data_IF_907011810412
#
_entry.id   IF_907011810412
#
_cell.length_a   1.000
_cell.length_b   1.000
_cell.length_c   1.000
_cell.angle_alpha   90.00
_cell.angle_beta   90.00
_cell.angle_gamma   90.00
#
_symmetry.space_group_name_H-M   'P 1'
#
loop_
_entity.id
_entity.type
_entity.pdbx_description
1 polymer ?
#
# COMPACT_ATOMS: atom_id res chain seq x y z
N UNK A 1 16.10 17.88 4.82
CA UNK A 1 15.48 16.43 4.60
C UNK A 1 14.04 16.41 3.84
N UNK A 2 14.28 17.32 2.79
CA UNK A 2 13.26 17.35 1.65
C UNK A 2 13.19 16.09 0.46
N UNK A 3 14.52 14.91 0.27
CA UNK A 3 14.37 14.44 -1.07
C UNK A 3 14.86 12.68 -0.14
N UNK A 4 14.52 12.28 1.28
CA UNK A 4 14.57 11.08 1.22
C UNK A 4 13.55 10.18 0.89
N UNK A 5 13.75 9.67 -0.59
CA UNK A 5 13.09 8.60 -1.25
C UNK A 5 13.15 7.50 -0.49
N UNK A 6 12.27 6.71 0.69
CA UNK A 6 12.27 5.73 1.03
C UNK A 6 11.03 5.01 0.24
N UNK A 7 11.55 3.67 0.18
CA UNK A 7 11.43 2.36 -0.87
C UNK A 7 11.14 1.20 0.29
N UNK A 8 9.71 0.64 0.27
CA UNK A 8 9.00 -0.66 0.86
C UNK A 8 9.37 -1.08 0.14
N UNK A 9 10.59 -2.21 0.68
CA UNK A 9 10.88 -3.92 0.05
C UNK A 9 9.76 -4.55 0.17
N UNK A 10 8.77 -5.15 -0.68
CA UNK A 10 7.86 -6.42 -1.11
C UNK A 10 8.35 -7.52 -0.86
N UNK A 11 7.74 -8.60 -1.16
CA UNK A 11 8.21 -9.31 -1.54
C UNK A 11 8.34 -9.50 -3.07
N UNK A 12 8.71 -10.35 -3.92
CA UNK A 12 9.21 -10.17 -5.14
C UNK A 12 8.03 -11.16 -5.71
N UNK A 13 7.77 -12.35 -4.80
CA UNK A 13 6.61 -13.11 -5.29
C UNK A 13 5.24 -12.49 -5.28
N UNK A 14 4.74 -11.44 -5.05
CA UNK A 14 3.86 -10.52 -5.09
C UNK A 14 3.87 -9.24 -6.71
N UNK A 15 4.41 -9.68 -7.16
CA UNK A 15 4.35 -9.48 -8.51
C UNK A 15 5.35 -10.24 -9.81
N UNK A 16 4.58 -10.09 -10.80
CA UNK A 16 5.91 -10.35 -11.84
C UNK A 16 6.84 -9.66 -12.61
N UNK A 17 6.37 -8.01 -12.30
CA UNK A 17 7.28 -7.37 -12.98
C UNK A 17 7.37 -6.25 -10.97
N UNK A 18 8.52 -5.80 -10.73
CA UNK A 18 8.66 -4.58 -10.20
C UNK A 18 7.58 -3.25 -10.25
N UNK A 19 6.49 -2.87 -9.97
CA UNK A 19 6.01 -1.57 -10.07
C UNK A 19 6.78 -0.42 -9.97
N UNK A 20 7.30 -0.24 -9.11
CA UNK A 20 8.57 0.74 -8.69
C UNK A 20 9.20 1.02 -9.99
N UNK A 21 9.73 -0.26 -10.66
CA UNK A 21 10.58 0.25 -12.09
C UNK A 21 10.26 1.15 -12.99
N UNK A 22 8.39 1.73 -12.99
CA UNK A 22 8.03 2.34 -14.52
C UNK A 22 7.33 3.21 -14.09
N UNK A 23 6.59 3.84 -14.23
CA UNK A 23 5.66 5.18 -14.34
C UNK A 23 4.20 4.81 -14.07
N UNK A 24 3.98 3.71 -15.05
CA UNK A 24 2.55 2.99 -15.92
C UNK A 24 2.15 1.68 -14.23
N UNK A 25 3.52 0.99 -13.96
CA UNK A 25 3.56 0.08 -12.47
C UNK A 25 3.11 1.00 -11.48
N UNK A 26 3.58 2.48 -10.76
CA UNK A 26 3.63 3.43 -10.16
C UNK A 26 2.15 3.73 -10.35
N UNK A 27 1.30 4.39 -11.49
CA UNK A 27 -0.17 4.11 -11.51
C UNK A 27 -0.74 3.37 -11.24
N UNK A 28 -0.88 1.96 -11.89
CA UNK A 28 -1.28 0.98 -11.37
C UNK A 28 -1.10 0.52 -9.84
N UNK A 29 -0.51 1.02 -8.99
CA UNK A 29 -0.80 0.68 -7.47
C UNK A 29 -1.98 2.26 -6.91
N UNK A 30 -1.13 3.41 -6.96
CA UNK A 30 -1.92 4.91 -7.24
C UNK A 30 -3.59 4.76 -7.56
N UNK A 31 -3.85 4.09 -8.73
CA UNK A 31 -5.33 4.33 -9.37
C UNK A 31 -5.64 3.05 -8.76
N UNK A 32 -5.21 1.83 -8.32
CA UNK A 32 -5.78 1.05 -7.55
C UNK A 32 -6.39 1.48 -5.99
N UNK A 33 -5.13 2.19 -5.41
CA UNK A 33 -5.98 1.93 -3.97
C UNK A 33 -6.93 3.38 -4.29
N UNK A 34 -7.13 4.41 -4.83
CA UNK A 34 -8.31 5.52 -5.52
C UNK A 34 -9.19 4.38 -5.64
N UNK A 35 -9.21 3.60 -6.54
CA UNK A 35 -10.50 2.93 -7.09
C UNK A 35 -11.38 1.78 -6.25
N UNK A 36 -9.99 0.91 -5.49
CA UNK A 36 -10.69 0.37 -4.64
C UNK A 36 -11.52 0.93 -3.56
N UNK A 37 -10.90 2.43 -3.05
CA UNK A 37 -11.36 2.99 -1.89
C UNK A 37 -12.85 2.83 -2.05
N UNK A 38 -13.21 3.90 -4.03
CA UNK A 38 -14.53 4.12 -4.36
C UNK A 38 -15.42 3.16 -4.41
N UNK A 39 -14.75 2.00 -4.83
CA UNK A 39 -15.99 1.07 -5.33
C UNK A 39 -15.62 -0.15 -4.54
N UNK A 40 -14.48 -0.13 -3.86
CA UNK A 40 -14.58 -1.70 -2.83
C UNK A 40 -14.19 -2.43 -3.79
N UNK A 41 -13.51 -3.38 -3.26
CA UNK A 41 -12.33 -4.69 -3.97
C UNK A 41 -13.35 -5.52 -4.78
N UNK A 42 -14.50 -5.73 -4.28
CA UNK A 42 -15.42 -7.11 -4.88
C UNK A 42 -15.87 -6.62 -6.51
N UNK A 43 -16.06 -4.73 -6.53
CA UNK A 43 -16.62 -4.44 -7.56
C UNK A 43 -14.93 -3.71 -8.43
N UNK A 44 -13.88 -3.98 -8.13
CA UNK A 44 -12.62 -3.25 -8.34
C UNK A 44 -12.30 -4.92 -10.01
N UNK A 45 -12.05 -4.39 -10.84
CA UNK A 45 -11.68 -5.27 -12.15
C UNK A 45 -10.37 -4.60 -12.44
N UNK A 46 -9.27 -5.33 -13.14
CA UNK A 46 -8.18 -5.00 -13.73
C UNK A 46 -8.48 -4.16 -14.85
N UNK A 47 -9.73 -4.41 -16.12
CA UNK A 47 -11.06 -4.01 -17.18
C UNK A 47 -10.82 -2.49 -16.25
N UNK A 48 -11.95 -2.43 -15.11
CA UNK A 48 -11.57 -0.95 -15.08
C UNK A 48 -10.68 -0.18 -14.66
N UNK A 49 -9.75 -0.34 -14.01
CA UNK A 49 -7.93 0.18 -13.50
C UNK A 49 -7.68 0.86 -15.27
N UNK A 50 -7.49 -0.47 -15.77
CA UNK A 50 -7.02 0.20 -17.38
C UNK A 50 -7.87 1.26 -18.40
N UNK A 51 -9.00 1.07 -17.91
CA UNK A 51 -9.83 2.30 -18.40
C UNK A 51 -9.42 3.82 -17.47
N UNK A 52 -8.97 3.15 -16.60
CA UNK A 52 -9.00 4.82 -15.80
C UNK A 52 -7.26 5.40 -15.93
N UNK A 53 -6.46 4.48 -16.25
CA UNK A 53 -5.07 4.65 -16.27
C UNK A 53 -4.39 4.80 -17.93
N UNK A 54 -5.58 4.70 -18.62
CA UNK A 54 -5.76 4.89 -20.32
C UNK A 54 -4.47 3.62 -20.58
N UNK A 55 -4.70 2.25 -20.10
CA UNK A 55 -3.83 1.34 -20.59
C UNK A 55 -4.70 0.02 -20.73
N UNK A 56 -4.33 -0.78 -22.08
CA UNK A 56 -4.49 -2.48 -22.21
C UNK A 56 -4.19 -2.28 -20.79
N UNK A 57 -5.91 -3.84 -20.21
CA UNK A 57 -5.79 -4.58 -19.24
C UNK A 57 -4.95 -5.40 -19.23
N UNK A 58 -4.29 -6.21 -20.25
CA UNK A 58 -2.80 -6.67 -20.50
C UNK A 58 -1.53 -5.94 -19.67
N UNK A 59 -1.71 -4.94 -19.75
CA UNK A 59 0.11 -4.41 -19.45
C UNK A 59 -0.38 -4.77 -17.81
N UNK A 60 -1.34 -4.46 -17.08
CA UNK A 60 -1.51 -4.72 -15.69
C UNK A 60 -0.92 -5.95 -15.37
N UNK A 61 -1.46 -7.25 -16.37
CA UNK A 61 -1.39 -8.31 -16.00
C UNK A 61 -0.14 -8.50 -15.72
N UNK A 62 0.81 -8.17 -16.68
CA UNK A 62 1.93 -7.92 -16.48
C UNK A 62 2.72 -7.68 -15.61
N UNK A 63 2.27 -7.00 -14.54
CA UNK A 63 2.84 -6.71 -13.12
C UNK A 63 2.12 -7.48 -11.96
N UNK A 64 1.08 -8.51 -12.21
CA UNK A 64 -0.38 -8.34 -11.06
C UNK A 64 -0.72 -9.97 -11.86
N UNK A 65 -0.79 -10.62 -11.33
CA UNK A 65 -1.28 -12.39 -11.40
C UNK A 65 -2.61 -12.21 -11.81
N UNK A 66 -3.27 -11.29 -10.43
CA UNK A 66 -4.51 -10.82 -10.43
C UNK A 66 -4.76 -10.29 -9.50
N UNK A 67 -6.07 -9.83 -9.20
CA UNK A 67 -6.31 -8.60 -8.39
C UNK A 67 -6.36 -8.69 -7.09
N UNK A 68 -6.12 -10.03 -6.61
CA UNK A 68 -6.10 -10.77 -5.28
C UNK A 68 -4.97 -10.55 -4.74
N UNK A 69 -3.82 -11.22 -5.37
CA UNK A 69 -2.78 -10.95 -5.80
C UNK A 69 -1.90 -8.97 -5.15
N UNK A 70 -2.53 -8.43 -6.47
CA UNK A 70 -2.71 -6.48 -6.06
C UNK A 70 -3.03 -6.42 -4.70
N UNK A 71 -3.79 -6.99 -4.24
CA UNK A 71 -4.60 -7.16 -2.26
C UNK A 71 -3.48 -7.17 -1.67
N UNK A 72 -3.24 -8.07 -1.79
CA UNK A 72 -2.11 -8.80 -0.77
C UNK A 72 -0.80 -7.75 -1.11
N UNK A 73 -0.55 -7.57 -2.19
CA UNK A 73 0.55 -6.53 -2.44
C UNK A 73 0.71 -5.21 -1.38
N UNK A 74 -0.82 -4.32 -2.24
CA UNK A 74 -1.28 -3.48 -1.02
C UNK A 74 -1.09 -3.54 0.37
N UNK A 75 -1.67 -4.87 1.17
CA UNK A 75 -1.60 -5.00 2.20
C UNK A 75 -0.31 -5.06 3.02
N UNK A 76 0.54 -6.04 2.26
CA UNK A 76 2.05 -5.79 2.43
C UNK A 76 2.71 -4.27 2.44
N UNK A 77 2.95 -3.66 1.53
CA UNK A 77 3.07 -2.49 1.74
C UNK A 77 2.85 -1.52 2.61
N UNK A 78 1.44 -2.00 3.06
CA UNK A 78 0.99 -0.90 4.39
C UNK A 78 1.72 -1.46 5.76
N UNK A 79 1.74 -2.79 5.81
CA UNK A 79 2.32 -3.36 7.07
C UNK A 79 3.87 -2.86 6.88
N UNK A 80 4.72 -2.80 5.90
CA UNK A 80 6.00 -2.58 5.46
C UNK A 80 6.06 -1.18 5.94
N UNK A 81 5.42 -0.13 5.41
CA UNK A 81 4.94 1.23 6.36
C UNK A 81 4.72 1.51 7.31
N UNK A 82 4.10 0.27 8.25
CA UNK A 82 3.61 0.80 9.39
C UNK A 82 4.72 0.36 10.40
N UNK A 83 5.69 -0.41 9.93
CA UNK A 83 6.59 -1.14 10.19
C UNK A 83 7.99 0.01 10.29
N UNK A 84 7.83 0.50 9.38
CA UNK A 84 8.59 1.68 9.54
C UNK A 84 8.03 2.60 10.46
N UNK A 85 7.07 3.27 10.28
CA UNK A 85 6.70 4.10 11.63
C UNK A 85 7.35 3.74 12.92
N UNK A 86 6.96 2.64 13.20
CA UNK A 86 7.24 1.79 14.69
C UNK A 86 8.95 1.35 14.72
N UNK A 87 9.88 1.50 13.67
CA UNK A 87 11.20 1.16 14.15
C UNK A 87 11.91 2.47 14.22
N UNK A 88 11.27 3.58 13.49
CA UNK A 88 11.41 4.82 13.54
C UNK A 88 11.15 5.52 14.97
N UNK A 89 9.74 5.55 15.40
CA UNK A 89 9.44 6.10 16.44
C UNK A 89 10.23 5.33 17.80
N UNK A 90 10.27 4.16 17.84
CA UNK A 90 10.64 3.48 18.89
C UNK A 90 12.42 3.57 19.08
N UNK A 91 13.09 3.77 18.11
CA UNK A 91 14.56 3.10 17.96
C UNK A 91 15.54 3.64 18.97
N UNK A 92 15.17 4.77 19.40
CA UNK A 92 16.06 5.81 20.25
C UNK A 92 15.27 6.06 21.99
N UNK A 93 14.03 5.20 21.77
CA UNK A 93 13.12 5.61 22.91
C UNK A 93 13.60 4.22 23.90
N UNK A 94 13.97 4.92 25.28
CA UNK A 94 15.07 4.07 26.11
C UNK A 94 13.74 3.79 27.14
N UNK A 95 12.36 4.24 27.37
CA UNK A 95 11.43 3.14 28.40
C UNK A 95 10.43 2.46 27.60
N UNK A 96 10.82 1.28 28.17
CA UNK A 96 9.67 0.22 27.11
C UNK A 96 8.25 0.73 27.76
N UNK A 97 7.81 1.43 28.61
CA UNK A 97 6.74 2.23 28.75
C UNK A 97 5.86 2.83 27.69
N UNK A 98 7.50 3.77 27.50
CA UNK A 98 6.85 5.12 26.35
C UNK A 98 7.14 4.67 24.56
N UNK A 99 8.02 3.05 24.51
CA UNK A 99 7.90 2.68 23.54
C UNK A 99 6.18 1.90 22.89
N UNK A 100 5.92 1.06 24.17
CA UNK A 100 4.76 0.75 23.76
C UNK A 100 3.63 1.85 23.47
N UNK A 101 3.59 2.40 24.29
CA UNK A 101 2.47 3.73 23.99
C UNK A 101 2.53 4.33 22.48
N UNK A 102 4.04 4.87 22.17
CA UNK A 102 4.11 5.08 20.81
C UNK A 102 3.39 4.33 19.91
N UNK A 103 3.70 3.02 20.24
CA UNK A 103 3.43 1.59 19.17
C UNK A 103 1.63 1.65 18.96
N UNK A 104 1.26 1.56 20.34
CA UNK A 104 -0.70 1.87 20.21
C UNK A 104 -0.94 3.12 19.32
N UNK A 105 -0.20 4.29 19.50
CA UNK A 105 -0.60 5.44 18.90
C UNK A 105 -0.60 5.47 17.54
N UNK A 106 0.61 4.92 17.33
CA UNK A 106 0.94 4.62 15.45
C UNK A 106 -0.11 3.40 14.95
N UNK A 107 -0.41 2.46 15.99
CA UNK A 107 -1.85 1.09 15.02
C UNK A 107 -2.94 1.24 15.73
N UNK A 108 -3.47 2.58 16.13
CA UNK A 108 -4.79 2.87 16.20
C UNK A 108 -4.86 4.50 15.79
N UNK A 109 -4.32 5.10 15.73
CA UNK A 109 -4.36 6.13 15.22
C UNK A 109 -4.31 6.03 13.94
N UNK A 110 -5.46 7.28 13.04
CA UNK A 110 -5.58 7.15 11.25
C UNK A 110 -4.24 7.94 10.86
N UNK A 111 -3.87 7.01 9.52
CA UNK A 111 -2.39 7.15 9.00
C UNK A 111 -3.14 9.20 8.39
N UNK A 112 -1.88 9.47 9.15
CA UNK A 112 -1.51 10.90 8.37
C UNK A 112 -0.65 10.71 7.37
N UNK A 113 -1.15 11.89 6.15
CA UNK A 113 0.24 11.87 5.27
C UNK A 113 1.70 12.17 5.42
N UNK A 114 2.60 10.75 5.69
CA UNK A 114 3.74 10.72 6.25
C UNK A 114 5.05 11.29 4.90
N UNK A 115 4.47 11.09 3.67
CA UNK A 115 5.09 11.67 2.85
C UNK A 115 4.72 12.13 1.47
N UNK A 116 4.44 13.49 1.19
CA UNK A 116 3.64 14.40 0.09
C UNK A 116 4.24 14.07 -1.07
N UNK A 117 5.43 13.12 -1.64
CA UNK A 117 6.04 12.97 -2.66
C UNK A 117 6.02 11.07 -2.77
N UNK A 118 5.11 10.66 -2.11
CA UNK A 118 5.12 9.13 -2.42
C UNK A 118 3.97 8.86 -3.28
N UNK A 119 3.77 8.16 -4.40
CA UNK A 119 2.68 7.60 -5.48
C UNK A 119 1.75 6.94 -4.30
N UNK A 120 1.56 6.58 -3.35
CA UNK A 120 0.99 5.89 -2.52
C UNK A 120 0.21 6.55 -1.84
N UNK A 121 -1.49 6.75 -1.61
CA UNK A 121 -2.02 7.34 -0.66
C UNK A 121 -2.06 6.72 0.33
N UNK A 122 -1.00 7.00 1.28
CA UNK A 122 -1.38 6.20 2.95
C UNK A 122 -2.44 6.21 3.51
N UNK A 123 -3.34 7.20 3.28
CA UNK A 123 -4.49 7.37 4.01
C UNK A 123 -5.57 6.56 3.65
N UNK A 124 -6.10 6.45 2.25
CA UNK A 124 -6.64 5.58 1.19
C UNK A 124 -6.69 3.79 1.50
N UNK A 125 -5.31 4.10 1.20
CA UNK A 125 -4.62 2.76 1.80
C UNK A 125 -5.09 1.89 3.21
N UNK A 126 -4.88 3.06 4.02
CA UNK A 126 -5.10 2.60 5.40
C UNK A 126 -6.74 2.23 5.66
N UNK A 127 -7.52 3.17 4.80
CA UNK A 127 -9.19 2.85 5.04
C UNK A 127 -9.49 1.58 4.41
N UNK A 128 -8.56 1.05 2.75
CA UNK A 128 -8.61 -0.10 2.68
C UNK A 128 -8.40 -1.69 3.19
N UNK A 129 -7.14 -0.96 3.76
CA UNK A 129 -6.82 -2.46 4.67
C UNK A 129 -7.72 -2.25 5.96
N UNK A 130 -8.57 -1.23 6.69
CA UNK A 130 -9.14 -1.24 7.41
C UNK A 130 -10.72 -2.12 7.23
N UNK A 131 -11.03 -1.78 5.66
CA UNK A 131 -12.49 -1.96 5.53
C UNK A 131 -12.62 -3.40 4.72
N UNK A 132 -11.23 -3.68 4.05
CA UNK A 132 -10.98 -4.98 3.29
C UNK A 132 -10.09 -5.72 3.64
N UNK A 133 -9.41 -5.68 4.40
CA UNK A 133 -8.20 -6.45 4.67
C UNK A 133 -8.50 -8.17 5.19
N UNK A 134 -9.90 -8.31 5.39
CA UNK A 134 -9.93 -9.59 6.22
C UNK A 134 -10.43 -10.43 4.63
N UNK A 135 -10.99 -10.17 3.66
CA UNK A 135 -10.86 -10.45 1.99
C UNK A 135 -9.43 -11.15 1.43
N UNK A 136 -8.64 -10.63 2.25
CA UNK A 136 -6.96 -11.42 1.83
C UNK A 136 -6.71 -12.23 2.59
N UNK A 137 -7.06 -12.49 3.42
CA UNK A 137 -6.81 -13.97 4.57
C UNK A 137 -8.02 -15.05 3.99
N UNK A 138 -8.83 -14.67 3.22
CA UNK A 138 -10.10 -15.71 3.45
C UNK A 138 -10.38 -15.92 2.22
N UNK A 139 -9.97 -15.97 1.08
CA UNK A 139 -9.89 -16.38 -0.62
C UNK A 139 -8.83 -17.35 -0.71
#
# INVERSE_FOLDING_TARGET
MKDLHIQFEISPELYSKNPDSSELGQNIISKSIELINEIGFEAFTFKKLGQLIESPESSIYRYFENKHILLIYLTSWYWTWTEYRLVFATTNVISPQERLKASIDILTKPALVDNPTSYVNEVLLCEIIFSESLKAYHT
#
